data_IF_617397496459
#
_entry.id   IF_617397496459
#
_cell.length_a   1.000
_cell.length_b   1.000
_cell.length_c   1.000
_cell.angle_alpha   90.00
_cell.angle_beta   90.00
_cell.angle_gamma   90.00
#
_symmetry.space_group_name_H-M   'P 1'
#
loop_
_entity.id
_entity.type
_entity.pdbx_description
1 polymer ?
#
# COMPACT_ATOMS: atom_id res chain seq x y z
N UNK A 1 -16.01 -19.41 -4.19
CA UNK A 1 -16.48 -18.27 -3.31
C UNK A 1 -17.80 -17.45 -3.94
N UNK A 2 -18.92 -17.61 -2.99
CA UNK A 2 -20.13 -17.21 -3.58
C UNK A 2 -20.00 -15.82 -4.26
N UNK A 3 -21.09 -15.54 -5.41
CA UNK A 3 -21.17 -14.50 -5.49
C UNK A 3 -22.10 -13.57 -5.20
N UNK A 4 -22.06 -11.92 -4.72
CA UNK A 4 -23.91 -11.29 -3.76
C UNK A 4 -23.74 -10.48 -6.06
N UNK A 5 -25.24 -10.16 -5.55
CA UNK A 5 -25.60 -9.40 -6.74
C UNK A 5 -25.02 -8.06 -6.27
N UNK A 6 -24.67 -7.01 -7.08
CA UNK A 6 -24.47 -5.29 -6.44
C UNK A 6 -25.44 -4.59 -7.94
N UNK A 7 -26.18 -3.47 -7.09
CA UNK A 7 -27.25 -2.84 -8.10
C UNK A 7 -26.37 -1.32 -8.02
N UNK A 8 -25.87 -0.82 -8.62
CA UNK A 8 -25.46 0.39 -8.39
C UNK A 8 -25.60 1.17 -9.58
N UNK A 9 -25.32 2.56 -9.35
CA UNK A 9 -24.56 3.56 -10.47
C UNK A 9 -23.48 3.81 -9.95
N UNK A 10 -22.84 4.11 -10.94
CA UNK A 10 -21.27 4.35 -11.55
C UNK A 10 -20.99 5.97 -12.09
N UNK A 11 -20.00 6.28 -12.19
CA UNK A 11 -19.43 7.44 -13.00
C UNK A 11 -19.24 6.77 -14.17
N UNK A 12 -20.24 7.06 -14.84
CA UNK A 12 -19.67 6.72 -16.68
C UNK A 12 -18.51 6.90 -17.50
N UNK A 13 -17.70 8.03 -17.33
CA UNK A 13 -16.58 8.84 -17.66
C UNK A 13 -15.38 7.89 -16.76
N UNK A 14 -15.33 7.62 -15.81
CA UNK A 14 -14.62 6.47 -15.00
C UNK A 14 -14.91 5.21 -15.64
N UNK A 15 -16.02 4.77 -15.59
CA UNK A 15 -16.26 3.34 -16.15
C UNK A 15 -15.99 2.88 -17.26
N UNK A 16 -16.28 3.98 -18.23
CA UNK A 16 -15.28 4.01 -19.97
C UNK A 16 -14.06 3.81 -19.55
N UNK A 17 -13.10 4.85 -19.05
CA UNK A 17 -11.67 4.35 -18.30
C UNK A 17 -11.20 3.49 -18.09
N UNK A 18 -11.88 3.17 -17.21
CA UNK A 18 -11.35 1.59 -16.57
C UNK A 18 -11.45 0.77 -17.60
N UNK A 19 -12.41 0.27 -18.49
CA UNK A 19 -13.09 -0.63 -20.04
C UNK A 19 -11.98 -0.36 -20.95
N UNK A 20 -11.24 0.93 -20.98
CA UNK A 20 -10.34 1.13 -22.09
C UNK A 20 -8.88 0.37 -21.72
N UNK A 21 -8.59 0.72 -20.50
CA UNK A 21 -7.71 -0.12 -19.81
C UNK A 21 -7.39 -1.23 -19.85
N UNK A 22 -8.49 -1.82 -19.31
CA UNK A 22 -8.83 -3.27 -19.09
C UNK A 22 -10.39 -3.68 -19.80
N UNK A 23 -9.84 -5.13 -20.77
CA UNK A 23 -11.21 -5.64 -21.68
C UNK A 23 -11.44 -6.99 -20.76
N UNK A 24 -12.30 -6.39 -20.14
CA UNK A 24 -12.57 -7.38 -18.72
C UNK A 24 -14.37 -7.23 -18.57
N UNK A 25 -15.23 -8.15 -18.40
CA UNK A 25 -16.47 -7.94 -17.69
C UNK A 25 -16.51 -6.63 -16.40
N UNK A 26 -17.63 -6.03 -16.16
CA UNK A 26 -17.63 -4.44 -14.95
C UNK A 26 -17.28 -5.53 -13.88
N UNK A 27 -18.13 -6.39 -13.49
CA UNK A 27 -18.21 -7.75 -12.61
C UNK A 27 -16.28 -7.97 -12.43
N UNK A 28 -15.32 -8.21 -13.06
CA UNK A 28 -13.90 -8.21 -12.62
C UNK A 28 -13.63 -6.94 -12.55
N UNK A 29 -14.00 -5.77 -12.65
CA UNK A 29 -13.35 -4.27 -13.11
C UNK A 29 -13.96 -4.19 -11.50
N UNK A 30 -15.20 -4.43 -10.91
CA UNK A 30 -15.39 -4.44 -9.34
C UNK A 30 -14.84 -5.24 -8.50
N UNK A 31 -14.75 -6.74 -8.91
CA UNK A 31 -13.68 -7.00 -7.87
C UNK A 31 -11.84 -6.84 -8.14
N UNK A 32 -11.56 -6.54 -9.04
CA UNK A 32 -10.37 -5.44 -9.01
C UNK A 32 -10.03 -4.37 -8.30
N UNK A 33 -11.36 -3.46 -8.29
CA UNK A 33 -11.32 -2.36 -7.40
C UNK A 33 -11.89 -2.59 -5.87
N UNK A 34 -12.23 -3.61 -5.94
CA UNK A 34 -12.54 -3.77 -4.21
C UNK A 34 -11.24 -4.43 -3.54
N UNK A 35 -10.48 -4.62 -4.51
CA UNK A 35 -8.91 -5.90 -3.76
C UNK A 35 -8.44 -4.39 -3.96
N UNK A 36 -8.30 -3.80 -4.75
CA UNK A 36 -7.20 -2.17 -4.78
C UNK A 36 -7.61 -1.83 -3.03
N UNK A 37 -8.88 -1.14 -3.08
CA UNK A 37 -9.16 -0.41 -2.04
C UNK A 37 -8.72 -1.55 -0.75
N UNK A 38 -8.66 -2.32 -0.55
CA UNK A 38 -8.27 -3.45 0.58
C UNK A 38 -6.81 -3.64 0.53
N UNK A 39 -6.42 -3.62 -0.31
CA UNK A 39 -4.69 -3.47 -0.40
C UNK A 39 -4.50 -2.20 -0.14
N UNK A 40 -5.02 -0.94 -0.56
CA UNK A 40 -4.66 0.38 -0.41
C UNK A 40 -4.78 0.81 1.62
N UNK A 41 -6.02 0.40 2.07
CA UNK A 41 -6.39 0.16 3.51
C UNK A 41 -5.87 -0.12 3.96
N UNK A 42 -5.24 -1.99 3.49
CA UNK A 42 -4.05 -2.47 4.72
C UNK A 42 -2.90 -2.05 4.76
N UNK A 43 -2.23 -1.42 3.28
CA UNK A 43 -1.04 -0.83 3.53
C UNK A 43 -0.87 0.53 4.45
N UNK A 44 -1.85 1.49 3.95
CA UNK A 44 -1.86 2.63 5.05
C UNK A 44 -2.20 2.07 6.91
N UNK A 45 -2.80 0.78 6.94
CA UNK A 45 -2.79 0.66 8.20
C UNK A 45 -1.72 0.05 9.05
N UNK A 46 -0.99 -0.60 8.18
CA UNK A 46 0.56 -1.04 8.47
C UNK A 46 1.21 -0.07 8.75
N UNK A 47 1.67 1.22 7.22
CA UNK A 47 1.70 2.72 7.74
C UNK A 47 1.79 3.03 9.38
N UNK A 48 0.40 3.38 9.45
CA UNK A 48 -0.34 4.01 10.70
C UNK A 48 0.15 3.23 12.19
N UNK A 49 0.32 1.81 12.05
CA UNK A 49 0.99 1.05 13.17
C UNK A 49 2.79 1.19 13.40
N UNK A 50 3.31 1.50 12.29
CA UNK A 50 4.79 1.96 12.53
C UNK A 50 5.23 3.61 12.55
N UNK A 51 3.77 4.64 12.82
CA UNK A 51 4.84 5.13 13.40
C UNK A 51 5.18 5.74 14.17
N UNK A 52 4.74 5.03 15.43
CA UNK A 52 5.46 4.80 16.60
C UNK A 52 6.90 4.75 16.58
N UNK A 53 7.73 4.63 15.57
CA UNK A 53 8.87 4.17 15.31
C UNK A 53 9.47 5.43 14.80
N UNK A 54 8.29 6.71 14.22
CA UNK A 54 8.77 7.85 13.68
C UNK A 54 9.26 8.86 14.30
N UNK A 55 9.23 8.62 15.58
CA UNK A 55 9.28 9.58 16.90
C UNK A 55 10.81 9.05 17.45
N UNK A 56 11.26 7.70 17.02
CA UNK A 56 12.63 6.95 18.05
C UNK A 56 13.70 7.81 16.92
N UNK A 57 14.69 8.69 17.35
CA UNK A 57 15.66 8.81 16.85
C UNK A 57 16.70 7.87 16.38
N UNK A 58 17.07 7.43 15.46
CA UNK A 58 18.00 6.96 14.93
C UNK A 58 19.39 6.95 15.39
N UNK A 59 20.03 8.13 15.83
CA UNK A 59 20.72 8.08 16.74
C UNK A 59 20.65 7.65 18.47
N UNK A 60 19.40 6.62 18.30
CA UNK A 60 19.12 6.54 20.31
C UNK A 60 19.99 4.97 20.17
N UNK A 61 20.97 4.88 20.29
CA UNK A 61 21.75 3.37 20.87
C UNK A 61 21.26 2.75 21.61
N UNK A 62 20.53 1.34 21.30
CA UNK A 62 20.54 0.44 21.90
C UNK A 62 21.56 -0.26 22.73
N UNK A 63 21.37 -2.01 22.71
CA UNK A 63 22.82 -3.00 23.44
C UNK A 63 23.07 -3.19 22.12
N UNK A 64 22.90 -2.57 20.65
CA UNK A 64 23.19 -3.36 19.89
C UNK A 64 24.37 -1.82 18.94
N UNK A 65 24.21 -0.77 19.70
CA UNK A 65 24.50 0.42 18.78
C UNK A 65 23.12 1.37 18.24
N UNK A 66 23.52 2.26 17.72
CA UNK A 66 22.87 3.47 16.87
C UNK A 66 22.67 2.86 15.08
N UNK A 67 21.64 3.30 14.60
CA UNK A 67 20.85 3.19 13.84
C UNK A 67 21.88 3.90 12.08
N UNK A 68 22.25 5.42 12.93
CA UNK A 68 23.00 6.26 11.83
C UNK A 68 24.32 5.39 12.17
N UNK A 69 24.65 5.26 13.19
CA UNK A 69 26.45 4.80 12.76
C UNK A 69 26.07 3.51 11.54
N UNK A 70 25.47 2.77 12.06
CA UNK A 70 25.17 1.16 10.68
C UNK A 70 25.24 1.56 9.98
N UNK A 71 24.27 2.97 8.97
CA UNK A 71 23.78 3.24 7.96
C UNK A 71 25.27 3.58 7.53
N UNK A 72 25.99 4.86 8.07
CA UNK A 72 27.29 5.07 7.65
C UNK A 72 28.46 4.07 7.12
N UNK A 73 27.99 3.00 8.33
CA UNK A 73 29.30 2.20 7.54
C UNK A 73 29.06 1.16 6.65
N UNK A 74 27.46 0.74 6.68
CA UNK A 74 26.86 0.23 5.27
C UNK A 74 27.08 0.76 3.87
N UNK A 75 26.95 2.50 3.91
CA UNK A 75 27.20 2.77 2.93
C UNK A 75 28.59 2.78 2.16
N UNK A 76 29.75 3.31 3.37
CA UNK A 76 31.24 3.39 3.04
C UNK A 76 31.68 1.60 2.63
N UNK A 77 31.09 0.67 3.21
CA UNK A 77 31.32 -0.56 2.70
C UNK A 77 30.95 -1.04 1.14
N UNK A 78 29.68 -0.21 0.42
CA UNK A 78 29.74 -0.44 -0.75
C UNK A 78 30.28 0.62 -2.29
N UNK A 79 31.16 1.45 -1.66
CA UNK A 79 32.73 1.60 -2.50
C UNK A 79 33.40 0.83 -2.96
#
# INVERSE_FOLDING_TARGET
MSRIRISTTVDEELLTAARRIENVPDSKLLDISLRALLSERRAAEIDAMYRAYDEQPLSEGDEWGDLSTWHEAADSSRA
#
